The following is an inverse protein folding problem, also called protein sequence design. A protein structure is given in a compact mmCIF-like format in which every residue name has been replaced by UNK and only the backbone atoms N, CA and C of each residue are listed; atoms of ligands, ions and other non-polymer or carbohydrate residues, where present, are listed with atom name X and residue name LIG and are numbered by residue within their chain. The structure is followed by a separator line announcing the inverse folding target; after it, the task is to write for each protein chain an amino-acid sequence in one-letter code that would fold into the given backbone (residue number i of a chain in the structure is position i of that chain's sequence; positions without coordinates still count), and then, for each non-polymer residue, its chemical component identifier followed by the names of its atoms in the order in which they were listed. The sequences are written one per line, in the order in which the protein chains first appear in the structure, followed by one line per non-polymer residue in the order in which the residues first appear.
data_IF_380762247936
#
_entry.id   IF_380762247936
#
_cell.length_a   1.000
_cell.length_b   1.000
_cell.length_c   1.000
_cell.angle_alpha   90.00
_cell.angle_beta   90.00
_cell.angle_gamma   90.00
#
_symmetry.space_group_name_H-M   'P 1'
#
loop_
_entity.id
_entity.type
_entity.pdbx_description
1 polymer ?
#
# COMPACT_ATOMS: atom_id res chain seq x y z
N UNK A 1 -10.58 -27.18 -9.18
CA UNK A 1 -9.48 -26.04 -8.24
C UNK A 1 -10.36 -25.79 -7.09
N UNK A 2 -9.36 -25.82 -6.09
CA UNK A 2 -10.23 -25.77 -4.99
C UNK A 2 -10.46 -24.21 -3.99
N UNK A 3 -11.69 -23.96 -3.75
CA UNK A 3 -11.96 -22.92 -3.10
C UNK A 3 -10.52 -22.41 -2.19
N UNK A 4 -10.04 -22.94 -1.47
CA UNK A 4 -9.30 -22.49 -0.93
C UNK A 4 -7.54 -21.78 -1.81
N UNK A 5 -7.57 -22.20 -2.91
CA UNK A 5 -6.97 -21.64 -3.47
C UNK A 5 -6.81 -20.45 -3.96
N UNK A 6 -8.24 -20.12 -4.24
CA UNK A 6 -8.48 -18.59 -4.86
C UNK A 6 -9.15 -17.66 -3.62
N UNK A 7 -9.13 -18.56 -2.38
CA UNK A 7 -9.17 -17.28 -1.24
C UNK A 7 -7.90 -17.02 -0.06
N UNK A 8 -7.08 -17.96 -0.59
CA UNK A 8 -5.30 -18.03 -0.67
C UNK A 8 -4.78 -16.66 -1.55
N UNK A 9 -4.88 -17.07 -2.76
CA UNK A 9 -4.52 -15.94 -4.03
C UNK A 9 -5.37 -14.34 -3.59
N UNK A 10 -6.61 -14.17 -3.17
CA UNK A 10 -7.37 -12.89 -2.62
C UNK A 10 -6.67 -12.41 -1.42
N UNK A 11 -6.41 -13.40 -0.75
CA UNK A 11 -5.56 -12.73 0.51
C UNK A 11 -4.24 -12.69 0.62
N UNK A 12 -3.28 -12.69 -0.34
CA UNK A 12 -2.31 -12.43 -0.64
C UNK A 12 -2.22 -11.13 -1.78
N UNK A 13 -3.01 -10.90 -2.13
CA UNK A 13 -3.13 -9.78 -3.33
C UNK A 13 -3.61 -8.00 -2.20
N UNK A 14 -4.51 -8.80 -1.25
CA UNK A 14 -5.12 -7.99 -0.76
C UNK A 14 -4.14 -7.18 0.37
N UNK A 15 -2.97 -8.48 0.98
CA UNK A 15 -1.88 -7.68 1.60
C UNK A 15 -0.67 -7.38 0.91
N UNK A 16 -0.93 -6.98 -0.48
CA UNK A 16 -0.11 -6.58 -1.38
C UNK A 16 1.23 -7.38 -1.83
N UNK A 17 0.91 -8.74 -1.96
CA UNK A 17 1.65 -9.56 -2.96
C UNK A 17 1.62 -8.69 -4.37
N UNK A 18 2.68 -8.66 -4.72
CA UNK A 18 3.01 -8.38 -6.36
C UNK A 18 2.95 -9.74 -7.34
N UNK A 19 2.00 -9.68 -7.58
CA UNK A 19 2.14 -10.60 -9.20
C UNK A 19 2.22 -9.43 -10.12
N UNK A 20 2.69 -8.72 -10.02
CA UNK A 20 2.82 -7.72 -11.37
C UNK A 20 4.35 -8.04 -12.30
N UNK A 21 5.22 -8.88 -11.34
CA UNK A 21 6.03 -9.56 -12.12
C UNK A 21 5.99 -10.24 -13.21
N UNK A 22 4.90 -11.35 -12.76
CA UNK A 22 4.13 -11.99 -13.03
C UNK A 22 3.14 -11.25 -14.27
N UNK A 23 2.99 -10.16 -14.16
CA UNK A 23 1.62 -9.63 -15.20
C UNK A 23 2.64 -8.97 -16.33
N UNK A 24 3.98 -8.89 -15.93
CA UNK A 24 5.33 -8.22 -17.56
C UNK A 24 5.26 -9.46 -18.03
N UNK A 25 5.45 -10.73 -17.46
CA UNK A 25 5.27 -11.78 -18.28
C UNK A 25 4.12 -12.45 -19.26
N UNK A 26 3.44 -11.53 -18.61
CA UNK A 26 1.90 -12.48 -19.42
C UNK A 26 1.85 -11.86 -21.22
N UNK A 27 3.08 -11.38 -21.69
CA UNK A 27 3.20 -11.31 -22.96
C UNK A 27 3.88 -12.67 -24.06
N UNK A 28 4.32 -13.60 -22.66
CA UNK A 28 4.72 -14.75 -22.44
C UNK A 28 4.73 -15.95 -21.72
N UNK A 29 3.80 -16.55 -21.47
CA UNK A 29 3.30 -17.80 -20.41
C UNK A 29 4.39 -17.99 -19.17
N UNK A 30 3.81 -18.22 -18.49
CA UNK A 30 4.21 -19.10 -17.18
C UNK A 30 3.55 -18.67 -15.77
N UNK A 31 2.79 -17.92 -15.65
CA UNK A 31 2.60 -17.83 -14.52
C UNK A 31 0.18 -17.82 -14.20
N UNK A 32 0.05 -17.49 -15.50
CA UNK A 32 -1.42 -17.78 -15.38
C UNK A 32 -2.40 -19.21 -16.34
N UNK A 33 -0.98 -19.78 -16.28
CA UNK A 33 -1.65 -21.31 -17.04
C UNK A 33 -1.98 -22.53 -15.89
N UNK A 34 -1.19 -21.95 -14.65
CA UNK A 34 -1.67 -22.66 -13.04
C UNK A 34 -2.43 -22.30 -12.22
N UNK A 35 -3.42 -21.04 -12.91
CA UNK A 35 -4.08 -20.80 -12.13
C UNK A 35 -5.32 -20.92 -13.20
N UNK A 36 -6.71 -21.74 -12.53
CA UNK A 36 -7.85 -22.05 -12.71
C UNK A 36 -8.82 -20.78 -13.16
N UNK A 37 -9.54 -20.99 -13.92
CA UNK A 37 -10.92 -19.83 -14.43
C UNK A 37 -11.32 -18.74 -13.12
N UNK A 38 -11.32 -19.30 -12.11
CA UNK A 38 -11.75 -18.44 -10.56
C UNK A 38 -10.22 -17.56 -10.04
N UNK A 39 -9.10 -18.42 -10.22
CA UNK A 39 -8.01 -17.98 -9.52
C UNK A 39 -7.32 -16.44 -10.33
N UNK A 40 -7.91 -16.71 -11.79
CA UNK A 40 -7.23 -15.63 -12.98
C UNK A 40 -8.43 -14.50 -12.74
N UNK A 41 -10.02 -14.74 -12.45
CA UNK A 41 -11.14 -13.38 -12.02
C UNK A 41 -10.13 -12.77 -10.66
N UNK A 42 -9.55 -13.46 -9.90
CA UNK A 42 -9.11 -13.14 -8.43
C UNK A 42 -8.28 -11.49 -8.86
N UNK A 43 -7.18 -12.79 -9.84
CA UNK A 43 -5.95 -11.47 -10.42
C UNK A 43 -6.04 -10.22 -10.98
N UNK A 44 -7.29 -10.65 -12.01
CA UNK A 44 -7.82 -9.62 -12.99
C UNK A 44 -8.46 -8.47 -11.94
N UNK A 45 -9.76 -8.71 -11.21
CA UNK A 45 -10.29 -8.03 -10.27
C UNK A 45 -9.47 -7.50 -9.68
N UNK A 46 -8.45 -7.55 -8.91
CA UNK A 46 -7.05 -6.90 -8.27
C UNK A 46 -6.44 -5.75 -8.82
N UNK A 47 -6.20 -6.13 -10.69
CA UNK A 47 -5.20 -5.34 -11.32
C UNK A 47 -6.45 -4.07 -11.86
N UNK A 48 -7.97 -4.61 -11.68
CA UNK A 48 -8.40 -3.23 -11.89
C UNK A 48 -8.56 -1.97 -10.51
N UNK A 49 -8.76 -3.08 -9.47
CA UNK A 49 -8.65 -2.07 -7.92
C UNK A 49 -7.42 -1.02 -8.60
N UNK A 50 -5.99 -1.54 -8.73
CA UNK A 50 -4.97 -1.23 -8.51
C UNK A 50 -5.07 0.38 -9.76
N UNK A 51 -5.60 -0.25 -11.01
CA UNK A 51 -5.68 0.58 -12.17
C UNK A 51 -6.74 1.83 -11.36
N UNK A 52 -7.88 1.91 -10.91
CA UNK A 52 -8.70 2.46 -10.67
C UNK A 52 -7.96 3.43 -9.50
N UNK A 53 -7.01 3.00 -8.82
CA UNK A 53 -5.83 3.69 -8.30
C UNK A 53 -4.87 4.93 -8.69
N UNK A 54 -4.80 4.66 -10.57
CA UNK A 54 -4.22 4.84 -11.19
C UNK A 54 -2.09 4.82 -10.40
N UNK A 55 -2.47 3.29 -9.88
CA UNK A 55 -0.99 2.82 -9.88
C UNK A 55 -0.64 1.89 -10.24
N UNK A 56 -1.21 1.73 -11.65
CA UNK A 56 -0.75 0.62 -12.46
C UNK A 56 -0.88 1.25 -13.70
N UNK A 57 0.30 2.19 -14.34
CA UNK A 57 -0.14 2.30 -15.79
C UNK A 57 0.30 1.13 -16.95
N UNK A 58 -0.72 -0.08 -16.41
CA UNK A 58 0.17 -1.05 -17.85
C UNK A 58 -0.59 -1.33 -19.32
N UNK A 59 0.08 -1.53 -20.10
CA UNK A 59 -0.41 -1.66 -21.51
C UNK A 59 -1.51 -2.69 -21.34
N UNK A 60 -2.16 -3.25 -20.62
CA UNK A 60 -3.35 -4.05 -20.52
C UNK A 60 -3.90 -3.49 -20.30
N UNK A 61 -4.38 -2.35 -19.57
CA UNK A 61 -5.62 -1.65 -19.31
C UNK A 61 -7.26 -1.30 -20.07
N UNK A 62 -6.37 -1.67 -21.39
CA UNK A 62 -7.82 -1.35 -22.54
C UNK A 62 -8.68 -3.01 -22.21
N UNK A 63 -8.22 -3.91 -22.33
CA UNK A 63 -8.92 -5.20 -22.43
C UNK A 63 -9.67 -5.32 -21.10
N UNK A 64 -9.43 -4.65 -20.00
CA UNK A 64 -10.21 -5.41 -18.77
C UNK A 64 -11.10 -4.70 -18.09
N UNK A 65 -10.95 -3.47 -19.01
CA UNK A 65 -12.34 -2.49 -18.74
C UNK A 65 -13.74 -2.88 -19.07
N UNK A 66 -13.52 -3.77 -20.51
CA UNK A 66 -15.03 -4.01 -20.49
C UNK A 66 -15.54 -5.13 -19.78
N UNK A 67 -15.37 -5.83 -19.31
CA UNK A 67 -15.45 -7.06 -18.86
C UNK A 67 -15.56 -6.64 -17.14
N UNK A 68 -15.03 -5.53 -16.81
CA UNK A 68 -15.07 -5.34 -15.36
C UNK A 68 -15.86 -4.01 -15.01
N UNK A 69 -16.59 -3.42 -15.92
CA UNK A 69 -17.07 -2.34 -15.88
C UNK A 69 -17.99 -1.49 -14.40
N UNK A 70 -18.98 -2.70 -14.37
CA UNK A 70 -19.61 -2.51 -12.77
C UNK A 70 -18.67 -3.21 -11.59
N UNK A 71 -17.78 -3.30 -11.56
CA UNK A 71 -16.97 -3.68 -10.44
C UNK A 71 -15.64 -2.50 -10.60
N UNK A 72 -15.45 -1.91 -11.88
CA UNK A 72 -14.75 -0.63 -11.83
C UNK A 72 -15.50 0.59 -11.45
N UNK A 73 -16.75 0.92 -10.91
CA UNK A 73 -17.75 1.83 -10.89
C UNK A 73 -18.11 1.68 -9.58
N UNK A 74 -17.96 0.32 -8.54
CA UNK A 74 -17.64 0.10 -7.63
C UNK A 74 -16.46 0.40 -6.66
N UNK A 75 -14.80 0.43 -7.23
CA UNK A 75 -13.71 0.75 -6.84
C UNK A 75 -13.36 2.32 -7.02
N UNK A 76 -14.48 3.14 -8.01
CA UNK A 76 -14.62 4.49 -8.33
C UNK A 76 -15.21 4.78 -6.50
N UNK A 77 -16.63 3.94 -6.89
CA UNK A 77 -17.25 4.76 -5.70
C UNK A 77 -16.75 4.07 -4.05
N UNK A 78 -15.69 3.38 -3.84
CA UNK A 78 -15.23 3.56 -2.70
C UNK A 78 -14.05 4.25 -2.41
N UNK A 79 -13.26 4.35 -3.75
CA UNK A 79 -12.35 5.72 -3.67
C UNK A 79 -13.02 6.96 -3.23
N UNK A 80 -13.94 7.37 -3.84
CA UNK A 80 -14.43 8.81 -3.74
C UNK A 80 -14.86 8.70 -2.27
N UNK A 81 -14.95 7.48 -1.23
CA UNK A 81 -15.11 7.84 0.04
C UNK A 81 -13.90 7.79 0.34
N UNK A 82 -12.90 6.90 0.00
CA UNK A 82 -11.24 6.94 0.73
C UNK A 82 -11.29 8.55 0.95
N UNK A 83 -11.47 9.19 -0.22
CA UNK A 83 -10.98 10.42 -0.20
C UNK A 83 -11.51 11.27 0.47
N UNK A 84 -13.03 11.35 1.46
CA UNK A 84 -13.56 11.72 1.85
C UNK A 84 -12.66 12.22 3.86
N UNK A 85 -12.50 10.67 3.78
CA UNK A 85 -12.80 10.35 5.42
C UNK A 85 -11.06 10.62 5.53
N UNK A 86 -10.55 11.58 6.58
CA UNK A 86 -9.28 11.67 7.22
C UNK A 86 -9.22 10.93 8.29
N UNK A 87 -8.11 10.71 8.48
CA UNK A 87 -7.27 10.03 9.94
C UNK A 87 -6.69 10.41 10.38
N UNK A 88 -5.69 11.94 10.52
CA UNK A 88 -5.00 12.64 11.39
C UNK A 88 -5.32 14.06 11.09
N UNK A 89 -4.62 14.93 11.92
CA UNK A 89 -4.77 16.36 12.09
C UNK A 89 -4.28 17.12 10.88
N UNK A 90 -3.42 16.45 10.16
CA UNK A 90 -2.74 17.12 8.95
C UNK A 90 -3.64 16.65 7.43
N UNK A 91 -5.01 16.43 7.84
CA UNK A 91 -5.63 15.82 6.85
C UNK A 91 -5.29 14.61 5.70
N UNK A 92 -4.32 13.90 6.43
CA UNK A 92 -4.39 12.53 5.59
C UNK A 92 -5.50 12.00 5.64
N UNK A 93 -6.10 11.69 3.91
CA UNK A 93 -7.23 10.82 3.57
C UNK A 93 -6.72 9.43 4.02
N UNK A 94 -8.02 8.17 3.89
CA UNK A 94 -6.93 7.26 3.41
C UNK A 94 -6.85 6.48 2.15
N UNK A 95 -7.64 7.88 1.09
CA UNK A 95 -6.98 7.47 -0.40
C UNK A 95 -5.47 7.71 -0.52
N UNK A 96 -5.14 9.00 0.71
CA UNK A 96 -3.53 9.75 0.65
C UNK A 96 -2.66 8.10 0.81
N UNK A 97 -3.20 7.14 2.13
CA UNK A 97 -2.70 6.51 2.80
C UNK A 97 -1.81 5.26 1.62
N UNK A 98 -2.80 4.84 0.81
CA UNK A 98 -3.20 4.15 -0.44
C UNK A 98 -1.55 4.57 -1.73
N UNK A 99 -2.06 6.03 -1.96
CA UNK A 99 -1.59 6.33 -3.08
C UNK A 99 0.07 6.95 -2.63
N UNK A 100 0.28 7.52 -1.89
CA UNK A 100 1.35 8.61 -1.46
C UNK A 100 2.53 7.72 -0.92
N UNK A 101 3.68 7.46 -1.32
CA UNK A 101 5.02 6.77 -1.24
C UNK A 101 5.02 6.53 -0.12
N UNK A 102 5.38 5.62 0.70
CA UNK A 102 5.81 4.91 2.16
C UNK A 102 6.50 5.65 3.03
N UNK A 103 7.55 6.83 2.17
CA UNK A 103 8.45 7.39 3.15
C UNK A 103 7.89 9.23 3.65
N UNK A 104 6.61 9.32 2.49
CA UNK A 104 5.94 10.69 2.52
C UNK A 104 5.07 10.27 3.58
N UNK A 105 4.56 9.09 3.45
CA UNK A 105 3.72 8.55 4.21
C UNK A 105 3.92 8.42 5.82
N UNK A 106 5.04 8.12 6.53
CA UNK A 106 5.73 7.98 7.08
C UNK A 106 6.13 9.09 8.62
N UNK A 107 6.76 10.03 7.53
CA UNK A 107 6.75 11.26 7.88
C UNK A 107 5.34 12.10 8.01
N UNK A 108 4.30 12.06 7.33
CA UNK A 108 3.27 12.65 7.71
C UNK A 108 2.42 12.25 9.26
N UNK A 109 2.79 10.66 9.41
CA UNK A 109 2.47 9.95 10.56
C UNK A 109 2.93 10.05 11.69
N UNK A 110 3.65 11.11 11.96
CA UNK A 110 4.31 11.53 13.44
C UNK A 110 3.39 11.59 14.53
N UNK A 111 2.37 11.95 14.17
CA UNK A 111 1.38 11.86 15.49
C UNK A 111 0.25 10.70 15.81
N UNK A 112 0.35 9.91 15.11
CA UNK A 112 -0.13 8.48 14.95
C UNK A 112 0.56 7.35 16.30
N UNK A 113 -0.03 7.23 17.38
CA UNK A 113 0.13 6.25 18.49
C UNK A 113 -0.32 4.81 17.71
N UNK A 114 0.65 4.14 18.69
CA UNK A 114 0.02 2.44 18.30
C UNK A 114 -1.48 2.59 18.52
N UNK A 115 -1.97 3.16 19.82
CA UNK A 115 -3.71 2.54 20.09
C UNK A 115 -4.06 3.37 18.64
N UNK A 116 -4.18 4.74 18.29
CA UNK A 116 -4.03 5.31 17.05
C UNK A 116 -4.22 4.55 15.70
N UNK A 117 -3.27 3.90 15.62
CA UNK A 117 -3.16 2.74 14.42
C UNK A 117 -4.31 1.36 14.04
N UNK A 118 -4.25 0.87 15.41
CA UNK A 118 -5.13 0.05 15.57
C UNK A 118 -6.80 0.36 15.60
N UNK A 119 -7.28 1.47 15.88
CA UNK A 119 -8.35 2.02 15.48
C UNK A 119 -8.65 2.32 13.77
N UNK A 120 -7.61 2.96 13.47
CA UNK A 120 -7.46 3.48 11.97
C UNK A 120 -7.89 2.20 11.11
N UNK A 121 -6.99 1.11 11.44
CA UNK A 121 -7.20 -0.20 10.94
C UNK A 121 -8.31 -0.82 10.65
N UNK A 122 -9.67 -0.68 12.08
CA UNK A 122 -10.54 -1.14 12.12
C UNK A 122 -11.16 -0.61 11.53
N UNK A 123 -11.16 0.83 11.48
CA UNK A 123 -11.97 2.04 10.44
C UNK A 123 -11.88 1.63 9.18
N UNK A 124 -10.61 1.40 8.65
CA UNK A 124 -10.80 0.83 7.39
C UNK A 124 -11.42 -0.59 6.66
N UNK A 125 -11.25 -0.98 7.77
CA UNK A 125 -11.78 -2.61 7.61
C UNK A 125 -13.48 -2.76 7.24
N UNK A 126 -13.73 -2.07 8.44
CA UNK A 126 -15.60 -1.58 8.70
C UNK A 126 -15.93 -0.62 7.24
N UNK A 127 -15.16 0.11 6.28
CA UNK A 127 -15.61 1.17 5.92
C UNK A 127 -15.74 1.03 4.25
N UNK A 128 -14.64 0.11 4.55
CA UNK A 128 -13.62 -0.23 2.82
C UNK A 128 -13.99 -1.50 2.74
N UNK A 129 -15.14 -2.06 1.72
CA UNK A 129 -14.69 -3.40 1.81
C UNK A 129 -13.66 -4.04 0.76
N UNK A 130 -13.21 -2.99 -0.12
CA UNK A 130 -12.55 -3.57 -1.49
C UNK A 130 -11.14 -2.97 -1.36
N UNK A 131 -10.76 -1.78 -0.05
CA UNK A 131 -9.31 -1.14 -0.12
C UNK A 131 -9.09 -1.40 0.99
N UNK A 132 -9.67 -1.49 2.15
CA UNK A 132 -9.56 -1.56 3.52
C UNK A 132 -8.42 -2.27 4.33
N UNK A 133 -8.04 -3.71 3.60
CA UNK A 133 -7.00 -4.88 3.99
C UNK A 133 -5.75 -3.94 3.36
N UNK A 134 -5.67 -3.65 1.98
CA UNK A 134 -4.93 -2.60 1.56
C UNK A 134 -4.37 -1.48 2.52
N UNK A 135 -5.66 -0.29 2.91
CA UNK A 135 -5.33 0.91 3.59
C UNK A 135 -4.27 0.23 5.09
N UNK A 136 -4.86 -0.95 5.56
CA UNK A 136 -4.32 -1.52 6.51
C UNK A 136 -3.00 -1.64 6.62
N UNK A 137 -2.61 -2.91 5.18
CA UNK A 137 -1.05 -3.06 5.05
C UNK A 137 -0.45 -1.74 5.01
N UNK A 138 -0.93 -0.47 4.01
CA UNK A 138 -0.19 0.70 4.03
C UNK A 138 -0.02 1.32 4.90
N UNK A 139 -0.73 1.31 5.74
CA UNK A 139 -0.92 2.29 7.47
C UNK A 139 0.11 1.28 8.11
N UNK A 140 0.21 0.30 8.37
CA UNK A 140 1.03 -0.47 9.36
C UNK A 140 2.43 -0.77 8.56
N UNK A 141 2.98 -0.57 7.25
CA UNK A 141 4.48 -0.12 6.51
C UNK A 141 4.50 1.16 6.69
N UNK A 142 3.62 1.89 7.29
CA UNK A 142 4.03 3.60 7.31
C UNK A 142 4.22 4.11 8.83
N UNK A 143 3.96 3.23 9.58
CA UNK A 143 3.83 3.32 11.08
C UNK A 143 5.48 2.60 11.47
N UNK A 144 5.56 1.51 11.05
CA UNK A 144 6.73 0.60 11.32
C UNK A 144 8.13 1.59 11.04
N UNK A 145 7.59 2.26 9.53
CA UNK A 145 8.61 2.95 9.02
C UNK A 145 9.14 4.01 9.39
N UNK A 146 8.03 4.76 10.26
CA UNK A 146 7.94 5.86 11.14
C UNK A 146 8.49 5.90 12.37
N UNK A 147 8.42 4.93 13.21
CA UNK A 147 9.27 4.06 14.37
C UNK A 147 10.77 4.23 13.94
N UNK A 148 11.21 3.50 12.62
CA UNK A 148 12.96 2.91 12.52
C UNK A 148 13.04 4.58 12.25
N UNK A 149 12.89 5.80 11.48
CA UNK A 149 13.10 7.20 11.57
C UNK A 149 13.54 7.97 12.51
N UNK A 150 12.32 7.07 13.47
CA UNK A 150 12.60 8.26 14.71
C UNK A 150 13.82 7.46 15.89
N UNK A 151 14.24 5.94 15.40
CA UNK A 151 15.25 5.64 15.76
C UNK A 151 16.36 5.85 15.73
N UNK A 152 16.44 6.13 13.83
CA UNK A 152 17.55 6.16 13.53
C UNK A 152 18.05 8.39 13.53
N UNK A 153 16.84 8.98 14.12
CA UNK A 153 17.52 9.79 13.74
C UNK A 153 18.09 10.07 15.00
N UNK A 154 17.51 9.14 16.37
CA UNK A 154 18.30 9.77 17.55
C UNK A 154 19.60 9.21 17.46
N UNK A 155 20.11 8.11 17.07
CA UNK A 155 21.30 7.91 16.85
C UNK A 155 22.34 8.26 16.00
N UNK A 156 21.98 9.04 14.76
CA UNK A 156 22.74 10.13 13.77
C UNK A 156 23.21 11.57 14.68
N UNK A 157 21.67 11.44 15.47
CA UNK A 157 22.02 12.92 16.16
C UNK A 157 23.00 13.01 17.30
N UNK A 158 23.08 11.40 17.80
CA UNK A 158 24.08 11.07 18.87
C UNK A 158 25.55 11.25 18.47
N UNK A 159 25.79 10.48 16.79
CA UNK A 159 27.24 10.72 16.47
C UNK A 159 27.60 11.50 16.30
N UNK A 160 27.24 12.53 15.50
CA UNK A 160 27.34 13.73 14.68
C UNK A 160 26.84 14.47 15.79
N UNK A 161 26.94 14.47 17.32
CA UNK A 161 26.81 15.15 18.06
C UNK A 161 25.73 16.36 17.12
N UNK A 162 24.80 16.60 16.97
CA UNK A 162 23.48 17.33 16.31
C UNK A 162 24.41 18.42 15.23
N UNK A 163 25.72 17.85 14.94
CA UNK A 163 26.15 19.09 13.94
C UNK A 163 25.75 18.95 12.69
N UNK A 164 25.06 17.80 12.32
CA UNK A 164 24.22 17.50 11.09
C UNK A 164 22.53 18.59 11.30
N UNK A 165 22.44 19.37 9.96
CA UNK A 165 21.00 19.78 10.35
C UNK A 165 19.98 18.75 9.96
N UNK A 166 18.37 18.96 10.53
CA UNK A 166 17.37 17.95 10.54
C UNK A 166 17.14 18.36 9.16
N UNK A 167 17.29 18.96 8.14
CA UNK A 167 16.89 19.07 6.82
C UNK A 167 17.61 18.14 6.18
N UNK A 168 19.00 18.03 6.38
CA UNK A 168 20.47 17.34 6.09
C UNK A 168 19.72 15.12 5.86
N UNK A 169 19.35 15.18 7.53
CA UNK A 169 19.10 13.95 8.20
C UNK A 169 17.75 13.33 7.45
N UNK A 170 16.57 14.58 7.14
CA UNK A 170 15.32 14.22 6.37
C UNK A 170 16.05 13.87 4.86
N UNK A 171 17.03 14.69 4.03
CA UNK A 171 16.85 14.18 2.64
C UNK A 171 18.05 12.71 2.76
N UNK A 172 18.41 12.42 3.84
CA UNK A 172 19.62 11.05 3.46
C UNK A 172 18.66 9.92 3.82
N UNK A 173 17.41 9.94 4.87
CA UNK A 173 16.29 8.92 5.53
C UNK A 173 15.37 8.94 3.80
N UNK A 174 15.14 9.23 2.65
CA UNK A 174 14.85 9.44 1.80
C UNK A 174 15.32 8.28 0.75
N UNK A 175 17.00 8.35 0.62
CA UNK A 175 17.55 7.31 0.37
C UNK A 175 17.66 5.57 1.31
N UNK A 176 17.35 5.74 2.20
CA UNK A 176 17.67 4.75 3.48
C UNK A 176 16.47 3.82 3.02
N UNK A 177 16.41 2.45 3.17
CA UNK A 177 15.73 1.39 2.80
C UNK A 177 15.47 1.04 4.48
N UNK A 178 14.18 0.08 4.76
CA UNK A 178 13.73 0.00 5.81
C UNK A 178 14.82 -1.22 6.78
N UNK A 179 15.88 -1.42 5.67
CA UNK A 179 17.01 -2.38 6.57
C UNK A 179 18.14 -1.60 6.92
N UNK A 180 18.45 -0.15 6.02
CA UNK A 180 19.14 0.59 6.09
C UNK A 180 19.24 1.31 7.76
N UNK A 181 17.82 1.33 7.92
CA UNK A 181 17.02 2.01 8.49
C UNK A 181 17.28 1.14 10.36
N UNK A 182 16.66 -0.07 9.82
CA UNK A 182 16.82 -0.85 11.03
C UNK A 182 18.56 -1.17 11.64
N UNK A 183 19.30 -0.76 10.66
CA UNK A 183 21.11 -1.14 11.23
C UNK A 183 21.55 0.40 12.03
N UNK A 184 20.32 1.04 11.82
CA UNK A 184 20.90 2.61 12.37
C UNK A 184 19.98 3.17 13.74
N UNK A 185 19.01 1.72 13.65
CA UNK A 185 17.89 1.64 14.74
C UNK A 185 18.32 1.40 16.20
#
# INVERSE_FOLDING_TARGET
MCTRDVQVTEFLLDHGADFGNTLKFIGYSLGFENFGENGRNVIERHTVKLKALSLFPGPYSGVIDTKFDIFIKNCNGEIEKLKKVGINIHRITFFDVLTMCQHKLAMRLTNISEDNLALLKKKAKLNFRLYGELVKLHLTKAVRRKNLLIKANITLTDIFESALPDTFLRQMFYYFSDQDLKLLS
#
